data_IF_711707629243
#
_entry.id   IF_711707629243
#
_cell.length_a   1.000
_cell.length_b   1.000
_cell.length_c   1.000
_cell.angle_alpha   90.00
_cell.angle_beta   90.00
_cell.angle_gamma   90.00
#
_symmetry.space_group_name_H-M   'P 1'
#
loop_
_entity.id
_entity.type
_entity.pdbx_description
1 polymer ?
#
# COMPACT_ATOMS: atom_id res chain seq x y z
N UNK A 1 -13.06 -26.25 -29.30
CA UNK A 1 -11.37 -25.81 -28.74
C UNK A 1 -11.01 -24.77 -28.39
N UNK A 2 -10.57 -23.81 -27.56
CA UNK A 2 -9.84 -22.49 -27.30
C UNK A 2 -8.84 -23.11 -27.75
N UNK A 3 -7.91 -22.54 -28.31
CA UNK A 3 -6.40 -22.65 -28.82
C UNK A 3 -5.89 -22.10 -27.40
N UNK A 4 -5.11 -22.68 -26.55
CA UNK A 4 -4.30 -22.77 -25.58
C UNK A 4 -2.91 -21.97 -26.10
N UNK A 5 -3.20 -20.36 -25.54
CA UNK A 5 -2.49 -19.52 -25.80
C UNK A 5 -0.93 -19.80 -25.54
N UNK A 6 0.08 -19.96 -26.15
CA UNK A 6 1.53 -19.85 -25.63
C UNK A 6 1.72 -19.05 -24.09
N UNK A 7 2.07 -19.96 -22.95
CA UNK A 7 3.29 -19.01 -22.24
C UNK A 7 3.56 -18.23 -22.13
N UNK A 8 3.37 -16.90 -21.95
CA UNK A 8 3.96 -15.43 -21.96
C UNK A 8 5.29 -15.87 -20.80
N UNK A 9 6.65 -15.81 -21.82
CA UNK A 9 7.73 -15.99 -20.95
C UNK A 9 8.48 -14.95 -20.65
N UNK A 10 7.57 -13.55 -20.81
CA UNK A 10 8.82 -12.13 -20.89
C UNK A 10 7.13 -11.30 -20.76
N UNK A 11 7.34 -10.65 -19.95
CA UNK A 11 6.36 -8.97 -19.95
C UNK A 11 7.03 -7.87 -19.56
N UNK A 12 6.83 -7.00 -19.99
CA UNK A 12 7.44 -5.46 -20.05
C UNK A 12 6.55 -4.56 -19.61
N UNK A 13 6.14 -3.57 -18.32
CA UNK A 13 5.43 -2.41 -18.33
C UNK A 13 6.13 -1.17 -18.04
N UNK A 14 5.86 -0.35 -18.40
CA UNK A 14 5.67 0.93 -17.51
C UNK A 14 6.49 0.58 -15.84
N UNK A 15 7.21 1.55 -15.67
CA UNK A 15 7.90 1.41 -14.09
C UNK A 15 7.22 1.55 -13.25
N UNK A 16 6.86 0.87 -12.40
CA UNK A 16 5.32 0.63 -11.46
C UNK A 16 5.63 1.85 -10.02
N UNK A 17 4.73 2.45 -9.76
CA UNK A 17 4.85 3.07 -8.39
C UNK A 17 4.17 2.02 -7.08
N UNK A 18 4.50 2.57 -5.69
CA UNK A 18 3.63 1.82 -4.99
C UNK A 18 3.14 3.36 -4.44
N UNK A 19 1.85 2.96 -4.22
CA UNK A 19 0.84 4.02 -3.36
C UNK A 19 0.31 3.84 -1.91
N UNK A 20 1.47 2.63 -1.57
CA UNK A 20 1.21 2.47 0.05
C UNK A 20 2.44 1.61 0.44
N UNK A 21 3.16 2.07 1.14
CA UNK A 21 4.51 1.52 2.07
C UNK A 21 4.75 1.88 3.02
N UNK A 22 5.11 0.86 3.98
CA UNK A 22 6.14 1.22 5.11
C UNK A 22 7.60 1.13 5.72
N UNK A 23 8.08 2.29 5.19
CA UNK A 23 9.60 2.17 5.29
C UNK A 23 10.23 1.84 6.68
N UNK A 24 9.67 2.43 7.62
CA UNK A 24 9.88 2.90 9.45
C UNK A 24 10.91 3.99 9.69
N UNK A 25 11.67 3.90 10.11
CA UNK A 25 12.95 4.42 10.36
C UNK A 25 14.26 3.74 10.82
N UNK A 26 15.15 5.00 10.64
CA UNK A 26 17.03 4.83 11.57
C UNK A 26 17.12 3.61 10.51
N UNK A 27 17.36 2.65 11.15
CA UNK A 27 18.20 1.49 10.79
C UNK A 27 17.58 0.32 10.10
N UNK A 28 15.99 0.80 9.96
CA UNK A 28 14.93 -0.28 9.44
C UNK A 28 15.10 0.13 7.76
N UNK A 29 15.48 1.40 7.31
CA UNK A 29 15.32 1.74 6.46
C UNK A 29 16.85 1.43 5.40
N UNK A 30 17.57 1.13 5.61
CA UNK A 30 18.96 0.05 5.50
C UNK A 30 18.63 -1.17 4.59
N UNK A 31 17.48 -2.06 5.12
CA UNK A 31 17.04 -2.94 4.21
C UNK A 31 15.40 -2.12 3.20
N UNK A 32 14.94 -1.94 3.98
CA UNK A 32 13.62 -1.49 3.12
C UNK A 32 13.49 -0.49 2.18
N UNK A 33 14.51 0.60 1.92
CA UNK A 33 14.61 1.38 0.95
C UNK A 33 15.52 1.03 -0.37
N UNK A 34 16.49 -0.24 -0.49
CA UNK A 34 16.60 -0.57 -1.61
C UNK A 34 15.52 -1.70 -1.63
N UNK A 35 14.90 -2.37 -1.20
CA UNK A 35 14.03 -2.60 -1.78
C UNK A 35 13.15 -2.45 -2.52
N UNK A 36 12.56 -1.02 -1.63
CA UNK A 36 11.36 -0.39 -2.34
C UNK A 36 12.12 0.01 -3.79
N UNK A 37 13.10 0.85 -3.96
CA UNK A 37 14.16 1.78 -4.74
C UNK A 37 14.48 0.90 -5.98
N UNK A 38 15.17 -0.88 -5.80
CA UNK A 38 14.97 -1.61 -6.32
C UNK A 38 13.47 -2.52 -7.22
N UNK A 39 12.19 -1.92 -6.76
CA UNK A 39 11.51 -2.17 -7.65
C UNK A 39 9.92 -0.90 -8.00
N UNK A 40 10.46 0.08 -7.77
CA UNK A 40 9.27 1.04 -8.27
C UNK A 40 10.28 2.49 -8.30
N UNK A 41 9.74 3.76 -8.94
CA UNK A 41 10.20 4.82 -9.47
C UNK A 41 9.54 5.39 -8.17
N UNK A 42 8.14 5.69 -7.67
CA UNK A 42 7.90 6.25 -6.51
C UNK A 42 6.99 5.58 -5.23
N UNK A 43 7.27 5.48 -4.10
CA UNK A 43 6.20 5.19 -3.25
C UNK A 43 5.83 5.94 -2.02
N UNK A 44 4.19 6.22 -2.32
CA UNK A 44 3.67 7.02 -1.15
C UNK A 44 4.46 6.45 0.33
N UNK A 45 5.06 7.30 1.20
CA UNK A 45 5.73 6.48 2.15
C UNK A 45 4.73 7.03 3.69
N UNK A 46 4.23 5.82 4.25
CA UNK A 46 2.90 5.97 5.29
C UNK A 46 3.74 7.01 6.83
N UNK A 47 2.67 7.73 7.12
CA UNK A 47 3.98 8.61 8.46
C UNK A 47 3.70 7.83 9.68
N UNK A 48 3.22 6.79 10.33
CA UNK A 48 2.72 6.16 11.74
C UNK A 48 3.84 5.88 12.03
N UNK A 49 5.30 6.82 11.95
CA UNK A 49 6.59 6.28 13.02
C UNK A 49 6.03 6.87 14.51
N UNK A 50 7.51 6.73 15.19
CA UNK A 50 7.36 6.86 16.44
C UNK A 50 8.85 8.38 16.16
N UNK A 51 8.67 9.33 16.61
CA UNK A 51 6.96 9.89 16.93
C UNK A 51 6.56 9.95 15.48
N UNK A 52 5.32 10.25 14.92
CA UNK A 52 4.41 10.02 13.54
C UNK A 52 4.60 11.25 13.12
N UNK A 53 4.81 11.49 11.42
CA UNK A 53 5.23 12.45 10.73
C UNK A 53 3.90 13.30 10.81
N UNK A 54 3.84 14.89 11.19
CA UNK A 54 3.01 15.29 11.48
C UNK A 54 2.73 16.84 10.90
N UNK A 55 3.90 17.41 10.60
CA UNK A 55 4.47 18.51 9.99
C UNK A 55 5.16 18.42 8.55
N UNK A 56 4.82 19.15 7.98
CA UNK A 56 5.91 19.48 6.34
C UNK A 56 7.45 19.28 6.45
N UNK A 57 8.12 19.96 7.98
CA UNK A 57 9.42 19.81 8.51
C UNK A 57 9.45 18.49 8.78
N UNK A 58 8.48 17.34 9.39
CA UNK A 58 9.04 16.28 9.66
C UNK A 58 8.60 15.33 8.77
N UNK A 59 8.26 15.49 7.35
CA UNK A 59 8.10 15.34 5.89
C UNK A 59 9.32 15.33 5.51
N UNK A 60 9.72 16.92 5.10
CA UNK A 60 11.14 16.64 4.73
C UNK A 60 12.34 16.17 5.47
N UNK A 61 12.32 15.78 6.99
CA UNK A 61 13.34 15.60 7.45
C UNK A 61 13.59 14.02 7.43
N UNK A 62 12.25 13.31 7.33
CA UNK A 62 12.18 11.79 7.11
C UNK A 62 12.31 11.51 5.53
N UNK A 63 12.19 12.42 4.64
CA UNK A 63 12.41 12.27 3.26
C UNK A 63 14.01 12.39 2.85
N UNK A 64 14.38 13.11 3.99
CA UNK A 64 16.09 12.92 3.83
C UNK A 64 16.67 11.44 4.32
N UNK A 65 16.16 11.32 5.05
CA UNK A 65 16.54 9.54 5.74
C UNK A 65 16.19 8.91 5.22
N UNK A 66 15.76 8.49 4.10
CA UNK A 66 15.32 8.01 3.34
C UNK A 66 16.25 7.97 2.03
N UNK A 67 16.30 9.12 1.54
CA UNK A 67 17.05 9.63 0.46
C UNK A 67 18.52 8.72 0.53
N UNK A 68 18.86 9.17 1.75
CA UNK A 68 20.66 9.08 2.33
C UNK A 68 20.64 7.29 2.35
N UNK A 69 19.30 6.40 2.42
CA UNK A 69 19.81 5.15 2.26
C UNK A 69 19.58 4.24 0.33
N UNK A 70 18.87 5.24 0.00
CA UNK A 70 18.44 4.48 -1.86
C UNK A 70 20.33 4.38 -1.70
N UNK A 71 20.40 3.11 -2.26
CA UNK A 71 21.87 2.84 -2.94
C UNK A 71 22.24 3.72 -4.00
N UNK A 72 23.59 3.77 -4.04
CA UNK A 72 24.52 4.71 -5.09
C UNK A 72 24.64 4.04 -6.60
N UNK A 73 23.04 3.65 -7.20
CA UNK A 73 23.53 3.00 -8.68
C UNK A 73 22.28 4.35 -9.80
N UNK A 74 22.55 3.68 -10.65
CA UNK A 74 21.83 4.66 -11.47
C UNK A 74 20.46 4.38 -12.04
N UNK A 75 19.52 3.21 -11.15
CA UNK A 75 18.68 2.82 -11.01
C UNK A 75 17.66 3.28 -9.86
N UNK A 76 18.52 3.09 -9.02
CA UNK A 76 18.16 3.37 -7.58
C UNK A 76 17.96 4.63 -7.41
N UNK A 77 18.89 5.61 -7.59
CA UNK A 77 18.92 7.09 -7.85
C UNK A 77 17.64 7.47 -8.08
N UNK A 78 17.00 7.17 -9.23
CA UNK A 78 14.95 7.17 -9.58
C UNK A 78 14.53 7.14 -8.91
N UNK A 79 14.94 6.91 -7.78
CA UNK A 79 13.45 6.30 -6.34
C UNK A 79 13.17 7.84 -5.94
N UNK A 80 11.91 8.15 -5.81
CA UNK A 80 11.18 9.11 -5.32
C UNK A 80 10.29 8.51 -4.17
N UNK A 81 10.34 9.40 -3.46
CA UNK A 81 9.65 9.14 -2.03
C UNK A 81 8.60 10.09 -1.66
N UNK A 82 7.70 10.19 -1.81
CA UNK A 82 6.17 10.69 -1.92
C UNK A 82 5.96 11.00 -0.15
N UNK A 83 5.84 11.86 0.57
CA UNK A 83 5.90 11.89 1.89
C UNK A 83 3.85 12.21 2.07
N UNK A 84 4.03 11.54 3.50
CA UNK A 84 2.29 11.94 3.51
C UNK A 84 2.39 12.74 5.28
N UNK A 85 1.38 13.10 5.30
CA UNK A 85 1.21 13.56 6.52
C UNK A 85 0.36 12.51 7.34
N UNK A 86 0.45 12.15 8.78
CA UNK A 86 -0.39 11.62 9.79
C UNK A 86 -1.67 12.65 10.24
N UNK A 87 -2.83 12.07 9.97
CA UNK A 87 -3.88 12.95 10.72
C UNK A 87 -4.09 12.92 11.84
N UNK A 88 -3.97 13.81 12.42
CA UNK A 88 -4.57 14.16 14.02
C UNK A 88 -5.52 14.58 14.75
N UNK A 89 -6.06 14.98 15.70
CA UNK A 89 -7.01 15.49 15.64
C UNK A 89 -6.48 17.37 16.30
N UNK A 90 -5.38 17.42 16.53
CA UNK A 90 -4.02 19.00 16.29
C UNK A 90 -3.94 19.29 15.26
N UNK A 91 -3.84 18.20 13.84
CA UNK A 91 -3.42 18.70 12.88
C UNK A 91 -4.28 20.30 12.20
N UNK A 92 -3.69 21.23 11.83
CA UNK A 92 -4.92 22.43 11.09
C UNK A 92 -4.67 22.71 10.23
N UNK A 93 -5.47 23.68 9.32
CA UNK A 93 -5.98 23.80 8.07
C UNK A 93 -4.53 24.67 7.72
N UNK A 94 -3.60 25.22 8.41
CA UNK A 94 -2.35 26.27 8.31
C UNK A 94 -1.01 24.91 7.68
N UNK A 95 -1.15 23.74 8.76
CA UNK A 95 -0.50 22.28 8.29
C UNK A 95 -0.89 21.68 7.00
N UNK A 96 -1.63 21.82 6.63
CA UNK A 96 -2.40 21.37 5.41
C UNK A 96 -1.85 22.59 4.34
N UNK A 97 -1.65 23.46 4.50
CA UNK A 97 -1.15 24.71 3.40
C UNK A 97 0.50 24.68 3.16
N UNK A 98 0.92 24.28 4.35
CA UNK A 98 2.54 24.06 4.89
C UNK A 98 2.94 22.75 3.98
N UNK A 99 2.15 21.64 4.29
CA UNK A 99 2.28 20.25 3.81
C UNK A 99 2.41 20.86 2.10
N UNK A 100 1.16 21.17 1.64
CA UNK A 100 1.35 21.41 0.08
C UNK A 100 2.40 22.28 -0.18
N UNK A 101 2.51 23.67 0.23
CA UNK A 101 4.12 24.18 -0.02
C UNK A 101 4.93 23.31 -0.05
N UNK A 102 5.36 22.73 0.87
CA UNK A 102 6.38 22.02 0.85
C UNK A 102 6.58 21.19 -0.66
N UNK A 103 5.82 21.01 -1.32
CA UNK A 103 5.85 20.28 -2.66
C UNK A 103 6.56 18.29 -2.27
N UNK A 104 6.66 18.48 -1.29
CA UNK A 104 7.21 17.02 -0.88
C UNK A 104 6.19 15.91 -0.43
N UNK A 105 5.07 16.71 0.59
CA UNK A 105 3.86 16.21 0.84
C UNK A 105 2.95 16.07 -0.05
N UNK A 106 2.17 14.51 -0.78
CA UNK A 106 1.14 14.16 -1.43
C UNK A 106 -0.28 13.62 -1.03
N UNK A 107 -0.02 13.86 0.47
CA UNK A 107 -1.12 13.07 0.80
C UNK A 107 -1.55 13.65 2.21
N UNK A 108 -2.35 13.42 2.80
CA UNK A 108 -3.16 13.15 4.45
C UNK A 108 -3.23 11.68 4.75
N UNK A 109 -3.08 11.02 5.24
CA UNK A 109 -3.22 9.42 6.26
C UNK A 109 -3.99 9.71 7.25
N UNK A 110 -5.30 8.64 7.25
CA UNK A 110 -6.22 8.86 8.27
C UNK A 110 -5.91 7.62 8.73
N UNK A 111 -5.45 7.41 10.00
CA UNK A 111 -5.60 5.92 10.89
C UNK A 111 -7.13 6.15 12.09
N UNK A 112 -7.68 5.85 12.24
CA UNK A 112 -8.67 5.65 13.23
C UNK A 112 -8.25 4.82 14.37
N UNK A 113 -7.99 5.60 15.82
CA UNK A 113 -7.43 5.59 16.95
C UNK A 113 -7.11 3.92 17.21
N UNK A 114 -6.00 3.58 17.39
CA UNK A 114 -5.78 1.87 17.67
C UNK A 114 -5.95 1.43 16.51
N UNK A 115 -6.28 1.45 15.39
CA UNK A 115 -6.76 0.35 14.38
C UNK A 115 -5.51 -0.86 13.93
N UNK A 116 -4.10 0.03 13.94
CA UNK A 116 -2.72 -0.85 13.43
C UNK A 116 -1.84 -0.21 14.28
N UNK A 117 -0.66 -1.02 13.80
CA UNK A 117 0.62 -0.21 14.10
C UNK A 117 0.60 1.11 14.58
N UNK A 118 1.15 1.49 15.62
CA UNK A 118 1.10 3.11 16.01
C UNK A 118 0.49 3.89 15.25
N UNK A 119 -0.71 3.71 15.46
CA UNK A 119 -2.06 4.37 15.45
C UNK A 119 -2.47 5.00 16.73
N UNK A 120 -2.09 4.34 18.31
CA UNK A 120 -2.62 5.66 19.44
C UNK A 120 -2.95 6.63 19.04
N UNK A 121 -2.29 7.86 18.10
CA UNK A 121 -3.00 8.88 17.64
C UNK A 121 -3.55 9.28 16.55
N UNK A 122 -4.46 8.07 16.23
CA UNK A 122 -4.91 8.45 15.20
C UNK A 122 -6.36 9.06 15.43
N UNK A 123 -7.30 9.35 14.49
CA UNK A 123 -8.30 10.21 14.95
C UNK A 123 -9.23 8.91 15.78
N UNK A 124 -10.39 9.96 16.75
CA UNK A 124 -11.32 9.15 17.54
C UNK A 124 -13.16 9.49 16.58
N UNK A 125 -12.38 10.74 16.37
CA UNK A 125 -14.18 10.64 15.53
C UNK A 125 -13.41 11.92 14.39
N UNK A 126 -14.10 11.60 13.13
CA UNK A 126 -13.43 12.44 11.97
C UNK A 126 -14.47 14.26 12.28
N UNK A 127 -15.08 14.29 12.76
CA UNK A 127 -15.76 15.55 13.10
C UNK A 127 -15.28 16.29 13.62
N UNK A 128 -14.18 16.04 14.21
CA UNK A 128 -12.62 16.80 15.09
C UNK A 128 -11.89 17.16 13.27
N UNK A 129 -12.04 17.25 12.70
CA UNK A 129 -11.17 17.46 11.38
C UNK A 129 -11.33 17.63 10.68
N UNK A 130 -12.82 18.55 10.76
CA UNK A 130 -13.93 19.14 9.98
C UNK A 130 -12.91 20.06 8.82
N UNK A 131 -12.15 21.33 9.20
CA UNK A 131 -11.95 22.41 9.11
C UNK A 131 -9.97 22.00 8.11
N UNK A 132 -9.50 20.70 8.97
CA UNK A 132 -8.41 20.02 7.99
C UNK A 132 -8.66 19.24 6.50
N UNK A 133 -10.28 18.69 6.62
CA UNK A 133 -10.93 18.34 5.47
C UNK A 133 -11.36 18.97 4.48
N UNK A 134 -11.94 20.31 5.13
CA UNK A 134 -12.27 21.24 3.99
C UNK A 134 -11.00 22.00 3.21
N UNK A 135 -10.28 22.38 3.91
CA UNK A 135 -8.39 22.76 3.20
C UNK A 135 -8.16 21.82 2.34
N UNK A 136 -8.38 20.33 2.59
CA UNK A 136 -7.44 19.47 1.61
C UNK A 136 -8.45 19.19 0.59
N UNK A 137 -9.94 19.48 0.32
CA UNK A 137 -10.71 19.71 -0.41
C UNK A 137 -10.89 21.26 -1.41
N UNK A 138 -9.94 22.02 -1.10
CA UNK A 138 -10.09 23.24 -1.73
C UNK A 138 -8.44 23.21 -2.23
N UNK A 139 -7.47 22.17 -1.49
CA UNK A 139 -6.31 22.31 -2.01
C UNK A 139 -6.26 21.24 -3.20
N UNK A 140 -7.11 20.12 -2.99
CA UNK A 140 -7.08 19.33 -4.09
C UNK A 140 -6.32 17.88 -3.29
N UNK A 141 -5.67 18.11 -1.93
CA UNK A 141 -4.80 17.30 -1.32
C UNK A 141 -5.41 16.04 -0.79
N UNK A 142 -5.05 14.87 -1.50
CA UNK A 142 -5.64 13.46 -1.20
C UNK A 142 -5.56 13.23 0.13
N UNK A 143 -6.83 12.14 0.43
CA UNK A 143 -7.14 11.70 2.11
C UNK A 143 -6.94 10.19 1.78
N UNK A 144 -5.82 9.24 2.15
CA UNK A 144 -5.59 8.54 2.26
C UNK A 144 -5.80 7.45 3.80
N UNK A 145 -7.05 6.83 3.63
CA UNK A 145 -7.95 5.99 4.52
C UNK A 145 -7.75 4.52 4.57
N UNK A 146 -6.95 4.41 5.99
CA UNK A 146 -7.27 2.91 6.75
C UNK A 146 -8.98 3.21 6.82
N UNK A 147 -9.31 2.27 6.50
CA UNK A 147 -10.90 1.98 6.83
C UNK A 147 -11.37 0.64 7.81
N UNK A 148 -11.46 1.10 9.22
CA UNK A 148 -12.16 -0.20 9.97
C UNK A 148 -11.84 0.67 11.38
N UNK A 149 -13.21 0.37 11.76
CA UNK A 149 -13.76 0.43 13.11
C UNK A 149 -12.88 -0.14 14.26
N UNK A 150 -12.38 0.36 15.63
CA UNK A 150 -11.94 -0.32 16.71
C UNK A 150 -12.38 -0.98 17.37
N UNK A 151 -13.85 -0.72 17.69
CA UNK A 151 -14.95 -1.29 18.25
C UNK A 151 -14.51 -2.77 19.03
N UNK A 152 -14.04 -2.77 20.17
CA UNK A 152 -14.02 -4.31 20.33
C UNK A 152 -15.06 -5.51 20.64
N UNK A 153 -16.62 -4.85 20.01
CA UNK A 153 -17.56 -5.28 20.02
C UNK A 153 -18.11 -5.85 18.47
N UNK A 154 -17.28 -5.04 17.79
CA UNK A 154 -17.15 -5.43 16.49
C UNK A 154 -16.35 -6.54 15.65
N UNK A 155 -16.52 -7.59 15.02
CA UNK A 155 -16.04 -8.81 14.41
C UNK A 155 -15.08 -8.10 14.05
N UNK A 156 -13.61 -8.46 14.14
CA UNK A 156 -13.23 -7.86 12.89
C UNK A 156 -13.04 -8.55 11.56
N UNK A 157 -13.80 -9.14 11.40
CA UNK A 157 -13.78 -9.54 9.57
C UNK A 157 -14.97 -8.60 9.11
N UNK A 158 -15.54 -7.93 9.90
CA UNK A 158 -17.05 -6.90 9.88
C UNK A 158 -16.06 -5.46 9.88
N UNK A 159 -15.25 -4.76 10.31
CA UNK A 159 -14.50 -3.71 11.12
C UNK A 159 -14.77 -2.91 9.76
N UNK A 160 -14.41 -3.48 8.60
CA UNK A 160 -14.20 -2.77 6.84
C UNK A 160 -15.51 -2.29 6.59
N UNK A 161 -16.85 -3.32 6.77
CA UNK A 161 -18.01 -2.77 6.42
C UNK A 161 -18.53 -1.36 7.41
N UNK A 162 -18.51 -2.12 8.27
CA UNK A 162 -19.27 -0.87 9.22
C UNK A 162 -18.25 0.35 9.51
N UNK A 163 -16.80 0.26 9.11
CA UNK A 163 -16.44 1.92 8.99
C UNK A 163 -16.98 2.44 7.76
N UNK A 164 -17.28 1.58 6.54
CA UNK A 164 -18.09 2.56 5.47
C UNK A 164 -19.34 3.21 5.39
N UNK A 165 -20.03 2.21 6.14
CA UNK A 165 -21.84 2.78 6.77
C UNK A 165 -21.22 3.77 8.03
N UNK A 166 -20.32 3.55 9.19
CA UNK A 166 -20.78 4.76 9.94
C UNK A 166 -19.71 6.07 9.87
N UNK A 167 -18.16 5.85 8.70
CA UNK A 167 -17.29 6.69 8.87
C UNK A 167 -17.70 7.58 7.39
N UNK A 168 -17.32 6.59 6.13
CA UNK A 168 -17.05 6.66 4.94
C UNK A 168 -18.21 7.95 3.77
N UNK A 169 -18.88 7.02 4.61
CA UNK A 169 -20.60 7.89 3.82
C UNK A 169 -20.83 9.06 4.30
N UNK A 170 -20.78 9.42 5.51
CA UNK A 170 -20.60 10.68 6.05
C UNK A 170 -19.56 11.65 5.66
N UNK A 171 -18.81 11.21 5.49
CA UNK A 171 -17.07 11.72 4.84
C UNK A 171 -17.91 12.49 3.40
N UNK A 172 -18.10 11.74 2.62
CA UNK A 172 -17.93 11.90 1.20
C UNK A 172 -19.39 12.84 1.20
N UNK A 173 -20.77 12.45 1.73
CA UNK A 173 -21.76 13.68 2.09
C UNK A 173 -20.81 14.75 2.14
N UNK A 174 -20.37 14.90 3.36
CA UNK A 174 -19.81 16.39 3.88
C UNK A 174 -18.91 17.30 3.07
N UNK A 175 -17.95 16.21 2.16
CA UNK A 175 -17.23 16.89 1.58
C UNK A 175 -16.92 16.04 -0.05
N UNK A 176 -17.58 16.42 -0.53
CA UNK A 176 -17.45 15.67 -1.89
C UNK A 176 -16.84 15.98 -3.10
N UNK A 177 -15.76 16.77 -2.58
CA UNK A 177 -14.54 17.03 -3.73
C UNK A 177 -13.51 16.46 -3.35
N UNK A 178 -13.27 16.23 -1.76
CA UNK A 178 -11.95 15.28 -1.68
C UNK A 178 -11.88 14.20 -2.18
N UNK A 179 -10.45 14.24 -2.96
CA UNK A 179 -9.74 12.77 -3.36
C UNK A 179 -9.83 11.89 -2.09
N UNK A 180 -10.54 10.86 -2.19
CA UNK A 180 -10.21 9.68 -1.31
C UNK A 180 -9.25 8.34 -1.96
N UNK A 181 -8.28 7.76 -1.16
CA UNK A 181 -7.92 6.52 -1.23
C UNK A 181 -8.66 5.82 0.14
N UNK A 182 -8.98 4.99 -0.71
CA UNK A 182 -9.50 3.75 0.54
C UNK A 182 -8.34 2.89 0.40
N UNK A 183 -7.39 2.72 1.23
CA UNK A 183 -6.59 1.82 1.22
C UNK A 183 -6.67 0.47 1.43
N UNK A 184 -5.87 -0.18 0.65
CA UNK A 184 -6.11 -1.86 1.17
C UNK A 184 -6.88 -2.51 1.60
N UNK A 185 -7.96 -2.23 0.80
CA UNK A 185 -9.54 -2.86 0.94
C UNK A 185 -9.16 -4.32 0.55
N UNK A 186 -10.38 -4.65 1.68
CA UNK A 186 -10.46 -6.20 2.02
C UNK A 186 -11.62 -7.06 1.77
N UNK A 187 -12.77 -6.13 1.81
CA UNK A 187 -14.07 -6.73 1.26
C UNK A 187 -14.55 -6.59 -0.34
N UNK A 188 -15.85 -7.30 -0.62
CA UNK A 188 -16.59 -7.39 -1.72
C UNK A 188 -17.83 -5.42 -1.12
N UNK A 189 -17.43 -5.49 -0.13
CA UNK A 189 -18.27 -4.42 -0.15
C UNK A 189 -17.92 -2.64 0.34
N UNK A 190 -16.06 -2.81 0.45
CA UNK A 190 -15.07 -1.76 0.27
C UNK A 190 -15.15 -1.64 -1.77
N UNK A 191 -14.98 -3.16 -2.47
CA UNK A 191 -15.16 -3.02 -3.72
C UNK A 191 -16.29 -2.23 -4.31
N UNK A 192 -17.92 -2.86 -3.51
CA UNK A 192 -18.71 -2.12 -4.43
C UNK A 192 -19.25 -0.73 -3.92
N UNK A 193 -18.27 -0.10 -3.00
CA UNK A 193 -18.46 0.92 -2.58
C UNK A 193 -17.68 1.48 -3.38
N UNK A 194 -16.13 1.82 -3.76
CA UNK A 194 -15.69 2.41 -4.39
C UNK A 194 -16.20 2.31 -6.32
N UNK A 195 -16.64 1.58 -6.21
CA UNK A 195 -17.43 1.43 -7.57
C UNK A 195 -18.79 2.60 -7.91
N UNK A 196 -19.59 2.60 -6.64
CA UNK A 196 -21.21 3.48 -6.59
C UNK A 196 -20.23 4.96 -6.48
N UNK A 197 -18.65 5.47 -5.98
CA UNK A 197 -18.24 6.34 -5.80
C UNK A 197 -18.58 7.30 -7.22
N UNK A 198 -17.99 8.72 -7.22
CA UNK A 198 -17.58 9.35 -8.07
C UNK A 198 -15.91 9.24 -8.60
N UNK A 199 -15.41 9.93 -9.28
CA UNK A 199 -13.76 9.30 -10.20
C UNK A 199 -12.52 10.27 -8.70
N UNK A 200 -13.68 10.62 -7.46
CA UNK A 200 -12.54 11.70 -6.55
C UNK A 200 -12.27 10.52 -5.57
N UNK A 201 -13.11 8.78 -5.71
CA UNK A 201 -12.73 8.25 -4.54
C UNK A 201 -12.07 7.12 -5.63
N UNK A 202 -10.74 6.37 -5.31
CA UNK A 202 -10.42 5.32 -5.46
C UNK A 202 -9.96 4.12 -4.46
N UNK A 203 -9.10 3.22 -4.94
CA UNK A 203 -8.60 2.35 -3.54
C UNK A 203 -7.35 1.51 -4.08
N UNK A 204 -6.90 1.29 -2.92
CA UNK A 204 -5.22 0.46 -3.70
C UNK A 204 -5.77 -0.87 -2.83
N UNK A 205 -4.84 -1.78 -3.59
CA UNK A 205 -5.27 -3.43 -3.46
C UNK A 205 -3.96 -4.01 -2.91
N UNK A 206 -3.30 -4.28 -2.05
CA UNK A 206 -2.43 -5.54 -1.83
C UNK A 206 -1.89 -6.81 -2.52
N UNK A 207 -0.99 -7.44 -2.88
CA UNK A 207 -0.62 -8.69 -2.97
C UNK A 207 -1.08 -9.45 -2.51
N UNK A 208 -1.04 -9.58 -0.66
CA UNK A 208 -1.39 -10.11 -0.04
C UNK A 208 -2.81 -11.13 -0.19
N UNK A 209 -3.85 -9.61 -0.14
CA UNK A 209 -5.31 -9.47 -0.23
C UNK A 209 -5.75 -10.26 -1.67
N UNK A 210 -4.90 -10.02 -3.01
CA UNK A 210 -5.17 -10.54 -3.92
C UNK A 210 -5.04 -12.51 -3.76
N UNK A 211 -3.94 -12.55 -3.30
CA UNK A 211 -3.93 -13.94 -3.77
C UNK A 211 -4.12 -15.01 -2.15
N UNK A 212 -4.10 -14.33 -0.98
CA UNK A 212 -4.54 -15.40 -0.01
C UNK A 212 -5.91 -14.55 0.47
N UNK A 213 -6.13 -15.23 1.45
CA UNK A 213 -7.45 -15.73 2.24
C UNK A 213 -7.46 -15.59 3.87
N UNK A 214 -8.33 -16.04 4.45
CA UNK A 214 -7.85 -16.61 5.89
C UNK A 214 -7.90 -17.77 6.18
N UNK A 215 -8.12 -18.66 5.14
CA UNK A 215 -7.35 -19.96 5.29
C UNK A 215 -6.02 -20.29 5.03
N UNK A 216 -5.47 -18.95 4.53
CA UNK A 216 -3.52 -19.18 4.52
C UNK A 216 -2.71 -18.77 5.81
N UNK A 217 -3.68 -18.06 6.57
CA UNK A 217 -3.54 -17.44 7.89
C UNK A 217 -4.05 -18.54 9.03
N UNK A 218 -4.53 -19.38 8.80
CA UNK A 218 -5.41 -20.19 9.73
C UNK A 218 -5.11 -21.40 9.51
N UNK A 219 -5.44 -22.20 8.89
CA UNK A 219 -5.29 -23.78 8.38
C UNK A 219 -4.02 -24.24 8.33
N UNK A 220 -4.42 -25.14 9.15
CA UNK A 220 -2.82 -25.94 9.52
C UNK A 220 -2.00 -25.33 10.45
N UNK A 221 -2.36 -24.52 11.46
CA UNK A 221 -1.77 -23.79 12.19
C UNK A 221 -1.79 -22.24 11.73
N UNK A 222 -1.11 -21.35 12.74
CA UNK A 222 -1.39 -19.78 12.87
C UNK A 222 0.19 -20.11 12.10
N UNK A 223 0.06 -19.05 11.03
CA UNK A 223 1.31 -18.67 10.07
C UNK A 223 1.21 -16.69 10.48
N UNK A 224 1.82 -16.62 11.13
CA UNK A 224 2.11 -14.95 11.41
C UNK A 224 2.44 -13.98 10.75
N UNK A 225 3.49 -14.76 9.69
CA UNK A 225 3.66 -13.33 8.49
C UNK A 225 2.45 -13.23 7.07
N UNK A 226 1.63 -14.23 7.61
CA UNK A 226 0.48 -13.80 6.76
C UNK A 226 -0.54 -12.81 7.57
N UNK A 227 0.20 -12.41 8.62
CA UNK A 227 -0.94 -11.93 9.53
C UNK A 227 -0.68 -10.24 9.03
N UNK A 228 -1.62 -9.43 8.83
CA UNK A 228 -1.84 -7.88 8.54
C UNK A 228 -3.56 -7.87 8.85
N UNK A 229 -2.69 -6.20 8.83
CA UNK A 229 -4.33 -5.20 9.21
C UNK A 229 -4.82 -4.39 7.92
N UNK A 230 -5.72 -4.22 8.01
CA UNK A 230 -6.93 -4.85 7.75
C UNK A 230 -7.02 -6.69 7.43
N UNK A 231 -7.12 -7.24 8.24
CA UNK A 231 -6.88 -8.72 8.44
C UNK A 231 -7.62 -9.59 6.83
N UNK A 232 -6.79 -10.77 6.31
CA UNK A 232 -7.17 -11.26 5.39
C UNK A 232 -8.85 -11.58 5.60
N UNK A 233 -9.60 -11.84 4.51
CA UNK A 233 -11.06 -12.08 4.69
C UNK A 233 -11.59 -13.54 4.12
N UNK A 234 -12.94 -13.80 3.33
CA UNK A 234 -13.06 -14.83 3.30
C UNK A 234 -12.76 -14.99 1.70
N UNK A 235 -12.52 -16.26 1.00
CA UNK A 235 -12.87 -16.18 0.00
C UNK A 235 -13.18 -15.66 -1.60
N UNK A 236 -14.75 -15.39 -0.76
CA UNK A 236 -15.77 -14.52 -1.14
C UNK A 236 -15.14 -12.75 -1.92
N UNK A 237 -14.61 -12.24 -0.86
CA UNK A 237 -13.97 -10.99 -1.07
C UNK A 237 -12.95 -10.91 -1.80
N UNK A 238 -11.84 -12.14 -1.16
CA UNK A 238 -11.12 -12.22 -2.11
C UNK A 238 -10.83 -12.18 -3.99
N UNK A 239 -11.93 -13.21 -4.19
CA UNK A 239 -12.59 -13.42 -5.57
C UNK A 239 -12.86 -11.72 -6.14
N UNK A 240 -13.92 -11.31 -5.48
CA UNK A 240 -14.17 -9.61 -5.92
C UNK A 240 -12.65 -9.07 -5.86
N UNK A 241 -11.71 -8.88 -4.93
CA UNK A 241 -11.04 -8.14 -5.24
C UNK A 241 -10.02 -8.46 -6.47
N UNK A 242 -9.68 -9.36 -6.67
CA UNK A 242 -9.38 -9.89 -7.88
C UNK A 242 -9.62 -9.67 -8.92
N UNK A 243 -11.35 -9.61 -9.04
CA UNK A 243 -12.27 -9.48 -10.45
C UNK A 243 -11.80 -7.88 -10.40
N UNK A 244 -11.97 -6.91 -9.48
CA UNK A 244 -11.49 -5.37 -9.44
C UNK A 244 -10.56 -5.10 -9.89
N UNK A 245 -9.55 -6.10 -9.41
CA UNK A 245 -8.34 -5.76 -9.71
C UNK A 245 -7.87 -5.59 -11.40
N UNK A 246 -8.13 -7.02 -11.87
CA UNK A 246 -7.99 -7.32 -13.20
C UNK A 246 -8.98 -6.50 -14.42
N UNK A 247 -10.06 -6.30 -13.12
CA UNK A 247 -11.01 -5.38 -14.51
C UNK A 247 -10.66 -4.19 -16.00
N UNK A 248 -9.45 -4.02 -15.33
CA UNK A 248 -8.97 -2.36 -16.14
C UNK A 248 -9.58 -1.24 -15.43
N UNK A 249 -10.30 -1.10 -14.72
CA UNK A 249 -10.91 0.04 -13.69
C UNK A 249 -10.46 1.02 -13.25
N UNK A 250 -9.91 2.10 -13.36
CA UNK A 250 -8.89 3.04 -13.45
C UNK A 250 -8.81 3.61 -11.68
N UNK A 251 -10.08 3.19 -10.69
CA UNK A 251 -10.49 3.33 -9.65
C UNK A 251 -9.36 2.47 -8.64
N UNK A 252 -8.96 1.39 -9.21
CA UNK A 252 -8.05 0.57 -8.54
C UNK A 252 -6.94 0.29 -9.29
N UNK A 253 -6.14 0.16 -7.66
CA UNK A 253 -4.28 0.31 -8.20
C UNK A 253 -3.76 -0.11 -7.01
N UNK A 254 -2.28 -0.59 -7.20
CA UNK A 254 -1.50 -1.20 -6.39
C UNK A 254 -1.21 -0.01 -5.29
N UNK A 255 -1.31 -0.66 -4.10
CA UNK A 255 -0.47 -0.29 -2.65
C UNK A 255 -0.41 -1.53 -2.00
N UNK A 256 0.95 -1.79 -1.83
CA UNK A 256 1.83 -3.03 -1.21
C UNK A 256 0.85 -3.45 -0.08
N UNK A 257 1.21 -2.38 0.87
CA UNK A 257 1.31 -2.07 2.61
C UNK A 257 2.13 -2.86 2.90
N UNK A 258 3.28 -3.33 2.32
CA UNK A 258 4.42 -3.64 2.27
C UNK A 258 5.42 -2.97 4.11
N UNK A 259 4.62 -3.90 5.38
CA UNK A 259 4.86 -3.16 6.38
C UNK A 259 5.69 -4.33 7.23
N UNK A 260 6.95 -4.04 7.54
CA UNK A 260 7.78 -4.48 8.08
C UNK A 260 8.57 -4.82 9.57
N UNK A 261 8.22 -5.86 10.09
CA UNK A 261 8.31 -6.34 11.77
C UNK A 261 9.60 -7.42 11.42
N UNK A 262 9.90 -7.20 12.59
CA UNK A 262 11.28 -8.59 12.92
C UNK A 262 10.86 -9.39 13.31
N UNK A 263 11.44 -10.77 12.94
CA UNK A 263 10.25 -11.94 12.76
C UNK A 263 9.92 -12.62 14.52
N UNK A 264 11.18 -12.07 14.83
CA UNK A 264 10.78 -12.31 16.51
C UNK A 264 9.56 -11.65 16.78
N UNK A 265 9.30 -10.32 16.49
CA UNK A 265 8.05 -9.08 17.22
C UNK A 265 6.63 -9.75 16.20
N UNK A 266 6.71 -11.02 15.30
CA UNK A 266 5.48 -11.29 14.71
C UNK A 266 5.46 -12.89 15.09
N UNK A 267 6.11 -13.67 15.59
CA UNK A 267 6.18 -14.56 16.35
C UNK A 267 6.37 -14.89 17.76
N UNK A 268 5.70 -14.19 18.38
CA UNK A 268 5.35 -14.39 20.15
C UNK A 268 3.90 -14.04 19.97
N UNK A 269 3.29 -14.23 21.30
CA UNK A 269 1.81 -14.42 21.55
C UNK A 269 1.07 -13.06 21.13
N UNK A 270 1.92 -11.75 21.31
CA UNK A 270 1.48 -10.37 21.01
C UNK A 270 1.01 -10.47 19.13
N UNK A 271 2.02 -10.85 18.53
CA UNK A 271 2.12 -11.21 17.02
C UNK A 271 2.04 -9.84 16.04
N UNK A 272 2.89 -9.38 15.75
CA UNK A 272 3.04 -7.75 14.91
C UNK A 272 1.79 -8.13 13.99
N UNK A 273 0.65 -7.20 13.27
CA UNK A 273 0.07 -7.11 12.02
C UNK A 273 1.01 -5.98 10.79
N UNK A 274 1.31 -6.98 10.05
CA UNK A 274 1.99 -6.62 8.63
C UNK A 274 2.82 -7.52 7.87
N UNK A 275 2.54 -7.28 6.72
CA UNK A 275 3.26 -8.30 5.74
C UNK A 275 4.10 -7.30 5.11
N UNK A 276 5.29 -8.34 5.12
CA UNK A 276 6.39 -8.01 4.15
C UNK A 276 6.58 -8.30 2.72
N UNK A 277 6.67 -7.27 1.73
CA UNK A 277 6.00 -7.68 0.40
C UNK A 277 7.07 -6.86 -0.51
N UNK A 278 7.20 -6.05 0.03
CA UNK A 278 8.23 -4.84 -1.02
C UNK A 278 9.03 -5.22 -1.85
N UNK A 279 9.98 -6.26 -1.56
CA UNK A 279 10.84 -7.14 -2.34
C UNK A 279 10.53 -8.41 -3.25
N UNK A 280 9.34 -8.35 -3.46
CA UNK A 280 8.43 -9.21 -4.51
C UNK A 280 7.03 -9.00 -4.66
N UNK A 281 6.28 -7.68 -4.28
CA UNK A 281 5.45 -7.12 -4.71
C UNK A 281 5.00 -7.21 -6.54
N UNK A 282 6.02 -7.19 -7.05
CA UNK A 282 5.62 -7.23 -8.73
C UNK A 282 5.15 -8.35 -9.31
N UNK A 283 6.66 -9.51 -8.70
CA UNK A 283 6.12 -10.87 -8.90
C UNK A 283 4.99 -11.77 -8.46
N UNK A 284 4.39 -10.92 -7.21
CA UNK A 284 3.22 -11.79 -6.78
C UNK A 284 1.97 -10.97 -7.26
N UNK A 285 1.92 -9.89 -7.67
CA UNK A 285 0.86 -9.07 -8.52
C UNK A 285 0.88 -10.11 -10.41
N UNK A 286 2.26 -9.91 -10.40
CA UNK A 286 1.88 -10.55 -12.09
C UNK A 286 1.50 -12.07 -11.82
N UNK A 287 1.46 -12.71 -10.73
CA UNK A 287 1.25 -14.31 -10.32
C UNK A 287 -0.72 -14.26 -10.26
N UNK A 288 -0.95 -12.83 -9.36
CA UNK A 288 -2.47 -12.97 -9.33
C UNK A 288 -3.21 -12.49 -10.85
N UNK A 289 -2.86 -11.35 -11.33
CA UNK A 289 -3.55 -11.28 -12.54
C UNK A 289 -2.97 -12.42 -13.87
N UNK A 290 -2.13 -13.48 -13.52
CA UNK A 290 -2.14 -13.96 -14.42
C UNK A 290 -2.97 -15.62 -14.29
N UNK A 291 -3.22 -15.33 -12.72
CA UNK A 291 -4.03 -16.75 -12.37
C UNK A 291 -5.52 -16.90 -12.95
N UNK A 292 -6.17 -15.25 -13.53
CA UNK A 292 -6.78 -15.24 -14.04
C UNK A 292 -7.36 -14.70 -15.95
N UNK A 293 -6.19 -14.81 -15.95
CA UNK A 293 -5.34 -14.59 -17.46
C UNK A 293 -5.79 -13.21 -18.08
N UNK A 294 -5.45 -12.37 -17.00
CA UNK A 294 -5.52 -11.19 -17.42
C UNK A 294 -4.20 -10.64 -17.08
N UNK A 295 -3.30 -10.08 -17.31
CA UNK A 295 -1.72 -9.81 -17.39
C UNK A 295 -2.03 -9.07 -18.01
N UNK A 296 -2.27 -8.23 -19.09
CA UNK A 296 -2.30 -7.46 -20.06
C UNK A 296 -2.74 -6.28 -19.10
N UNK A 297 -3.42 -6.52 -17.80
CA UNK A 297 -4.51 -5.25 -17.26
C UNK A 297 -3.24 -5.34 -16.19
N UNK A 298 -1.92 -5.46 -15.68
CA UNK A 298 -1.08 -5.31 -14.79
C UNK A 298 -0.58 -3.79 -15.10
N UNK A 299 -0.09 -3.51 -16.33
CA UNK A 299 0.17 -2.26 -16.29
C UNK A 299 -0.33 -0.76 -16.11
N UNK A 300 -1.55 -1.46 -16.35
CA UNK A 300 -2.68 -0.20 -15.91
C UNK A 300 -3.07 0.01 -14.13
N UNK A 301 -2.92 -1.05 -13.56
CA UNK A 301 -3.25 -1.72 -11.85
C UNK A 301 -1.78 -0.99 -11.62
N UNK A 302 -0.59 -1.22 -11.87
CA UNK A 302 0.84 -0.92 -11.12
C UNK A 302 1.66 0.36 -11.69
N UNK A 303 0.86 1.00 -12.21
CA UNK A 303 2.05 2.01 -12.89
C UNK A 303 1.38 2.95 -13.93
N UNK A 304 0.25 3.04 -14.21
CA UNK A 304 -0.38 4.20 -14.86
C UNK A 304 -1.82 4.87 -13.89
N UNK A 305 -2.88 3.83 -13.45
CA UNK A 305 -4.24 4.61 -12.61
C UNK A 305 -3.96 5.04 -11.58
N UNK A 306 -3.11 4.88 -10.45
CA UNK A 306 -2.66 5.76 -9.30
C UNK A 306 -1.94 6.88 -9.47
N UNK A 307 -1.02 7.00 -10.81
CA UNK A 307 -0.10 7.99 -11.43
C UNK A 307 -1.23 9.42 -11.57
N UNK A 308 -2.10 8.94 -12.71
CA UNK A 308 -3.22 9.35 -13.29
C UNK A 308 -4.42 9.90 -12.17
N UNK A 309 -4.63 9.73 -10.92
CA UNK A 309 -5.42 9.62 -10.00
C UNK A 309 -4.52 10.82 -9.07
N UNK A 310 -3.28 10.61 -8.85
CA UNK A 310 -3.09 11.56 -8.18
C UNK A 310 -2.61 12.72 -8.73
N UNK A 311 -2.61 12.79 -10.21
CA UNK A 311 -2.34 13.76 -11.04
C UNK A 311 -0.40 14.02 -11.60
N UNK A 312 0.17 13.06 -11.08
CA UNK A 312 1.64 12.95 -11.39
C UNK A 312 1.83 12.16 -12.90
N UNK A 313 3.29 12.46 -14.08
CA UNK A 313 3.46 11.56 -15.03
C UNK A 313 3.71 10.58 -14.62
N UNK A 314 3.10 9.75 -15.78
CA UNK A 314 3.28 8.25 -16.19
C UNK A 314 5.16 8.18 -15.98
N UNK A 315 5.62 7.02 -15.13
CA UNK A 315 7.37 7.08 -15.74
C UNK A 315 7.32 6.97 -16.80
N UNK A 316 8.56 7.13 -17.77
CA UNK A 316 9.03 6.92 -18.71
C UNK A 316 9.64 5.49 -19.12
N UNK A 317 10.44 4.73 -17.52
CA UNK A 317 11.56 3.90 -17.81
C UNK A 317 9.88 2.48 -17.77
N UNK A 318 10.76 1.09 -17.95
CA UNK A 318 10.41 -0.05 -18.23
C UNK A 318 10.75 -0.94 -17.35
N UNK A 319 10.18 -1.63 -16.88
CA UNK A 319 10.59 -3.01 -15.67
C UNK A 319 10.24 -4.13 -17.08
N UNK A 320 10.76 -5.25 -16.75
CA UNK A 320 10.31 -6.66 -17.56
C UNK A 320 10.60 -7.68 -16.68
N UNK A 321 9.69 -8.13 -16.32
CA UNK A 321 9.36 -9.80 -15.82
C UNK A 321 9.74 -10.78 -16.58
N UNK A 322 10.19 -11.48 -16.31
CA UNK A 322 10.35 -13.10 -16.73
C UNK A 322 10.33 -14.03 -15.83
N UNK A 323 9.65 -15.25 -16.50
CA UNK A 323 9.35 -16.23 -16.10
C UNK A 323 10.35 -17.38 -15.61
N UNK A 324 11.20 -17.01 -14.72
CA UNK A 324 12.17 -17.84 -14.37
C UNK A 324 12.20 -17.85 -12.80
N UNK A 325 11.23 -19.16 -12.31
CA UNK A 325 11.18 -19.68 -11.41
C UNK A 325 12.27 -19.56 -10.01
N UNK A 326 12.38 -18.67 -8.89
CA UNK A 326 12.99 -18.46 -7.96
C UNK A 326 12.59 -18.20 -6.70
N UNK A 327 13.36 -18.79 -5.78
CA UNK A 327 13.29 -18.98 -4.40
C UNK A 327 13.37 -17.75 -3.82
N UNK A 328 12.33 -17.48 -2.88
CA UNK A 328 12.13 -16.32 -2.25
C UNK A 328 13.09 -16.61 -1.05
N UNK A 329 14.02 -15.81 -0.57
CA UNK A 329 14.80 -15.46 0.42
C UNK A 329 14.26 -16.09 2.34
N UNK A 330 14.72 -16.77 2.41
CA UNK A 330 13.81 -17.44 4.16
C UNK A 330 13.74 -15.68 5.42
N UNK A 331 15.06 -14.64 5.37
CA UNK A 331 15.06 -13.73 6.02
C UNK A 331 15.72 -12.76 5.34
N UNK A 332 15.36 -11.50 5.85
CA UNK A 332 16.57 -10.07 5.61
C UNK A 332 17.16 -9.63 6.48
N UNK A 333 18.28 -9.59 6.50
CA UNK A 333 19.03 -8.63 7.45
C UNK A 333 18.06 -7.66 8.14
N UNK A 334 18.36 -7.21 9.55
CA UNK A 334 17.09 -6.21 9.79
C UNK A 334 17.65 -5.78 10.99
N UNK A 335 17.36 -4.36 11.36
CA UNK A 335 17.42 -3.95 13.07
C UNK A 335 18.42 -5.05 13.84
N UNK A 336 19.59 -4.15 14.04
CA UNK A 336 20.51 -4.51 15.04
C UNK A 336 21.19 -6.61 14.51
N UNK A 337 21.34 -7.16 13.88
CA UNK A 337 21.11 -8.30 13.59
C UNK A 337 19.98 -8.85 14.13
N UNK A 338 19.05 -8.90 13.85
CA UNK A 338 17.63 -9.02 13.76
C UNK A 338 17.14 -9.62 12.47
N UNK A 339 16.08 -10.87 12.28
CA UNK A 339 15.97 -11.18 11.04
C UNK A 339 13.81 -10.47 10.53
N UNK A 340 14.66 -10.22 9.29
CA UNK A 340 12.76 -9.98 8.74
C UNK A 340 12.38 -11.23 7.50
N UNK A 341 11.42 -11.38 7.94
CA UNK A 341 11.12 -12.38 6.59
C UNK A 341 10.00 -11.69 6.17
N UNK A 342 10.06 -11.81 5.05
CA UNK A 342 9.41 -11.61 4.21
C UNK A 342 8.00 -12.88 3.60
N UNK A 343 6.66 -11.92 2.74
CA UNK A 343 5.72 -12.96 2.36
C UNK A 343 6.00 -13.73 1.74
N UNK A 344 5.67 -15.32 1.99
CA UNK A 344 6.21 -16.33 0.52
C UNK A 344 7.52 -16.41 1.17
N UNK A 345 8.50 -16.61 2.05
CA UNK A 345 9.71 -16.76 2.38
C UNK A 345 9.72 -18.09 2.28
N UNK A 346 11.09 -18.65 1.53
CA UNK A 346 11.60 -20.01 1.26
C UNK A 346 10.37 -20.80 -0.26
N UNK A 347 9.09 -20.11 -0.54
CA UNK A 347 8.73 -20.14 -1.60
C UNK A 347 8.71 -20.20 -2.84
N UNK A 348 8.66 -20.70 -4.01
CA UNK A 348 8.92 -20.22 -5.34
C UNK A 348 8.24 -19.77 -5.82
N UNK A 349 8.66 -18.00 -6.37
CA UNK A 349 7.19 -17.71 -7.54
C UNK A 349 8.13 -17.83 -8.84
N UNK A 350 7.16 -18.00 -9.49
CA UNK A 350 7.46 -17.69 -11.33
C UNK A 350 7.83 -16.81 -12.21
N UNK A 351 7.61 -15.85 -11.35
CA UNK A 351 7.79 -14.22 -12.06
C UNK A 351 9.19 -13.90 -10.97
N UNK A 352 9.85 -13.21 -12.20
CA UNK A 352 11.47 -12.63 -11.33
C UNK A 352 11.32 -10.94 -12.11
N UNK A 353 11.72 -9.89 -11.23
CA UNK A 353 12.05 -8.63 -12.17
C UNK A 353 13.37 -8.60 -12.44
N UNK A 354 13.51 -8.16 -13.69
CA UNK A 354 14.93 -8.07 -14.47
C UNK A 354 15.00 -6.26 -13.61
N UNK A 355 16.23 -6.11 -13.95
CA UNK A 355 16.55 -4.48 -13.60
C UNK A 355 16.08 -3.45 -14.32
N UNK A 356 15.80 -2.45 -14.18
CA UNK A 356 15.15 -1.92 -15.09
C UNK A 356 15.88 -1.23 -15.93
N UNK A 357 15.01 -1.00 -17.10
CA UNK A 357 16.00 -0.49 -18.14
C UNK A 357 15.61 0.94 -17.99
N UNK A 358 16.17 2.00 -17.88
CA UNK A 358 16.27 3.21 -17.99
C UNK A 358 15.65 3.90 -19.72
N UNK A 359 14.97 4.64 -20.00
CA UNK A 359 14.43 5.15 -21.11
C UNK A 359 15.82 5.82 -21.68
N UNK A 360 16.24 5.59 -22.66
CA UNK A 360 17.35 6.57 -23.54
C UNK A 360 16.98 7.74 -24.05
#
# INVERSE_FOLDING_TARGET
MSAATAPINTFTITAPDDWHIHLRDGQALATTVPHAAANFRRAICMPNLVPPIKTAADAIAYRERILAQVPNDSISQQFEPLMTLYLTESLTAEDIEAAVDSGVVKAVKLYPAGATTNSADGVSHINHCTDVFAKMEALGLPLLVHGEVTHHHIDIFDREKRFIDEVMVNLIDKFPKVKIVFEHITTSDAADFVLSQGKNVAATITPQHLLFNRNHLLVGGIKPHFYCLPILKRQSHQKVLLDVATSGNPKFFIGTDSAPHATHTKENACGCAGCYSASIALPLYAQAFESVGKLDKLEGFTSIHGAKFYGLPINSDKVTLVREPWQVPEHYPYLDGKDLTPLMAGQTLDWKVMPFNLAV
#
